data_IF_630481603073
#
_entry.id   IF_630481603073
#
_cell.length_a   1.000
_cell.length_b   1.000
_cell.length_c   1.000
_cell.angle_alpha   90.00
_cell.angle_beta   90.00
_cell.angle_gamma   90.00
#
_symmetry.space_group_name_H-M   'P 1'
#
loop_
_entity.id
_entity.type
_entity.pdbx_description
1 polymer ?
#
# COMPACT_ATOMS: atom_id res chain seq x y z
N UNK A 1 -65.43 0.98 8.21
CA UNK A 1 -65.20 1.92 9.21
C UNK A 1 -63.56 0.99 9.62
N UNK A 2 -62.79 1.59 8.57
CA UNK A 2 -61.12 1.09 8.86
C UNK A 2 -60.99 1.68 10.26
N UNK A 3 -60.43 1.23 11.24
CA UNK A 3 -60.28 1.65 12.67
C UNK A 3 -58.84 2.08 12.44
N UNK A 4 -58.85 3.23 12.91
CA UNK A 4 -57.60 4.41 13.16
C UNK A 4 -56.28 3.24 13.53
N UNK A 5 -56.51 2.30 14.17
CA UNK A 5 -55.23 1.15 14.03
C UNK A 5 -54.70 0.73 13.41
N UNK A 6 -55.67 0.18 12.20
CA UNK A 6 -55.57 -1.06 11.16
C UNK A 6 -54.30 0.40 9.82
N UNK A 7 -54.51 1.81 10.21
CA UNK A 7 -54.08 2.79 9.46
C UNK A 7 -52.57 2.91 9.73
N UNK A 8 -52.74 2.86 11.57
CA UNK A 8 -51.40 3.22 12.07
C UNK A 8 -50.17 2.11 11.62
N UNK A 9 -50.72 0.77 11.65
CA UNK A 9 -50.05 -0.36 11.96
C UNK A 9 -49.58 0.08 10.08
N UNK A 10 -50.13 -0.04 8.89
CA UNK A 10 -49.97 0.13 7.85
C UNK A 10 -48.92 0.88 7.72
N UNK A 11 -49.25 2.14 8.05
CA UNK A 11 -48.45 3.34 8.15
C UNK A 11 -47.22 3.31 8.63
N UNK A 12 -47.10 2.44 9.51
CA UNK A 12 -45.84 1.80 10.70
C UNK A 12 -45.10 1.01 9.55
N UNK A 13 -45.67 -0.10 8.63
CA UNK A 13 -45.23 -1.43 7.92
C UNK A 13 -44.38 -0.66 6.88
N UNK A 14 -45.27 0.63 6.33
CA UNK A 14 -44.59 1.04 4.92
C UNK A 14 -43.62 1.99 5.35
N UNK A 15 -43.60 2.83 6.21
CA UNK A 15 -42.08 3.71 6.89
C UNK A 15 -41.60 2.47 7.37
N UNK A 16 -41.09 1.54 7.75
CA UNK A 16 -40.22 1.23 8.04
C UNK A 16 -39.50 -0.22 6.74
N UNK A 17 -40.18 -0.58 5.89
CA UNK A 17 -40.37 -0.99 4.69
C UNK A 17 -39.45 0.33 3.79
N UNK A 18 -39.91 1.14 4.17
CA UNK A 18 -38.99 2.66 3.45
C UNK A 18 -37.84 2.73 3.92
N UNK A 19 -37.78 2.81 5.63
CA UNK A 19 -37.01 2.59 6.20
C UNK A 19 -35.63 1.75 5.91
N UNK A 20 -35.61 0.78 5.89
CA UNK A 20 -35.19 -0.43 5.59
C UNK A 20 -34.69 -0.51 3.99
N UNK A 21 -35.18 0.04 3.11
CA UNK A 21 -34.87 0.11 1.72
C UNK A 21 -33.65 1.01 1.49
N UNK A 22 -33.00 1.86 2.57
CA UNK A 22 -31.95 2.69 1.84
C UNK A 22 -30.86 2.25 2.51
N UNK A 23 -30.46 1.19 3.32
CA UNK A 23 -29.29 0.41 3.88
C UNK A 23 -28.75 -0.57 3.48
N UNK A 24 -29.46 -1.48 2.10
CA UNK A 24 -28.50 -2.58 1.79
C UNK A 24 -28.07 -2.50 0.58
N UNK A 25 -27.59 -1.78 -0.14
CA UNK A 25 -27.40 -1.76 -1.69
C UNK A 25 -25.52 -1.27 -1.42
N UNK A 26 -25.01 -1.96 -0.82
CA UNK A 26 -23.27 -1.51 -0.30
C UNK A 26 -22.74 -2.83 -0.60
N UNK A 27 -21.41 -2.63 -1.14
CA UNK A 27 -20.47 -3.62 -1.07
C UNK A 27 -20.39 -4.42 0.26
N UNK A 28 -19.85 -5.36 0.20
CA UNK A 28 -19.25 -6.25 1.46
C UNK A 28 -17.47 -6.27 1.46
N UNK A 29 -17.75 -6.57 2.53
CA UNK A 29 -16.19 -7.22 2.56
C UNK A 29 -15.07 -6.77 2.14
N UNK A 30 -15.63 -5.14 2.59
CA UNK A 30 -14.03 -3.64 2.20
C UNK A 30 -12.71 -4.29 2.44
N UNK A 31 -11.81 -4.19 2.06
CA UNK A 31 -10.71 -4.56 2.60
C UNK A 31 -9.58 -4.02 2.19
N UNK A 32 -8.38 -3.63 2.60
CA UNK A 32 -7.28 -3.05 2.16
C UNK A 32 -6.06 -3.75 1.92
N UNK A 33 -5.17 -3.74 1.16
CA UNK A 33 -3.79 -4.74 1.37
C UNK A 33 -3.07 -3.61 0.72
N UNK A 34 -1.85 -3.41 1.81
CA UNK A 34 -0.49 -2.84 0.75
C UNK A 34 0.11 -3.75 -0.33
N UNK A 35 -0.19 -3.55 -1.22
CA UNK A 35 0.04 -4.14 -2.79
C UNK A 35 1.65 -3.41 -3.07
N UNK A 36 2.17 -2.03 -2.92
CA UNK A 36 3.13 -1.44 -2.83
C UNK A 36 3.06 -0.77 -1.77
N UNK A 37 4.64 0.42 -1.83
CA UNK A 37 5.30 1.13 -0.59
C UNK A 37 4.30 2.61 -1.30
N UNK A 38 3.54 2.70 -2.41
CA UNK A 38 2.88 4.38 -2.78
C UNK A 38 1.35 3.50 -3.60
N UNK A 39 1.42 2.32 -3.19
CA UNK A 39 -0.10 1.52 -3.60
C UNK A 39 -0.97 0.41 -3.03
N UNK A 40 -2.02 0.93 -2.51
CA UNK A 40 -2.86 -0.24 -1.66
C UNK A 40 -3.86 -0.79 -2.96
N UNK A 41 -3.94 -2.04 -2.75
CA UNK A 41 -5.13 -2.41 -3.19
C UNK A 41 -6.41 -2.85 -2.50
N UNK A 42 -7.82 -2.39 -2.97
CA UNK A 42 -8.72 -2.56 -2.59
C UNK A 42 -9.68 -3.55 -3.34
N UNK A 43 -10.06 -4.98 -2.30
CA UNK A 43 -11.19 -5.78 -2.87
C UNK A 43 -12.81 -5.51 -1.89
N UNK A 44 -13.28 -5.87 -2.54
CA UNK A 44 -14.35 -6.16 -1.82
C UNK A 44 -15.31 -7.19 -2.25
N UNK A 45 -16.66 -7.70 -2.29
CA UNK A 45 -17.90 -8.32 -2.14
C UNK A 45 -18.76 -7.51 -3.55
N UNK A 46 -19.83 -8.15 -4.07
CA UNK A 46 -21.22 -7.29 -4.38
C UNK A 46 -22.07 -7.57 -3.45
N UNK A 47 -23.36 -6.74 -3.41
CA UNK A 47 -23.84 -6.73 -2.06
C UNK A 47 -25.10 -8.66 -1.86
N UNK A 48 -25.68 -8.24 -0.82
CA UNK A 48 -26.16 -9.44 -0.84
C UNK A 48 -27.82 -9.65 -1.40
N UNK A 49 -27.99 -8.69 -2.09
CA UNK A 49 -29.28 -7.83 -2.34
C UNK A 49 -29.15 -8.25 -3.77
N UNK A 50 -30.46 -8.59 -4.58
CA UNK A 50 -30.78 -8.54 -5.62
C UNK A 50 -30.43 -6.74 -6.39
N UNK A 51 -29.27 -6.67 -7.35
CA UNK A 51 -28.97 -5.38 -8.08
C UNK A 51 -29.58 -5.22 -9.18
N UNK A 52 -29.80 -3.88 -9.51
CA UNK A 52 -30.38 -3.41 -10.97
C UNK A 52 -29.14 -4.58 -12.23
N UNK A 53 -29.68 -5.20 -13.04
CA UNK A 53 -29.12 -5.29 -14.42
C UNK A 53 -27.81 -4.39 -14.67
N UNK A 54 -26.62 -5.01 -14.51
CA UNK A 54 -25.13 -4.12 -15.04
C UNK A 54 -25.25 -3.14 -14.00
N UNK A 55 -24.13 -3.28 -12.63
CA UNK A 55 -24.07 -2.18 -11.88
C UNK A 55 -22.45 -2.31 -11.73
N UNK A 56 -22.57 -0.69 -11.66
CA UNK A 56 -20.38 -0.19 -11.43
C UNK A 56 -19.98 -0.12 -9.92
N UNK A 57 -19.30 0.51 -9.59
CA UNK A 57 -18.21 0.48 -8.57
C UNK A 57 -17.98 2.40 -8.82
N UNK A 58 -18.19 3.17 -8.07
CA UNK A 58 -17.28 4.49 -8.19
C UNK A 58 -16.65 4.61 -7.00
N UNK A 59 -15.16 4.38 -6.99
CA UNK A 59 -14.29 4.86 -5.97
C UNK A 59 -13.97 6.43 -5.59
N UNK A 60 -14.22 6.45 -4.62
CA UNK A 60 -14.11 8.03 -3.94
C UNK A 60 -12.63 7.65 -3.05
N UNK A 61 -11.62 8.53 -3.35
CA UNK A 61 -10.41 8.88 -2.47
C UNK A 61 -10.53 9.74 -1.81
N UNK A 62 -10.16 9.80 -0.50
CA UNK A 62 -10.25 11.23 0.70
C UNK A 62 -11.76 12.27 -0.10
N UNK A 63 -12.88 11.78 -0.37
CA UNK A 63 -13.89 12.40 -0.90
C UNK A 63 -13.79 13.05 -2.51
N UNK A 64 -13.00 12.73 -3.42
CA UNK A 64 -12.94 13.18 -4.76
C UNK A 64 -13.02 11.46 -5.40
N UNK A 65 -13.93 11.79 -6.55
CA UNK A 65 -13.69 10.59 -7.64
C UNK A 65 -12.85 9.94 -8.42
N UNK A 66 -12.23 9.37 -7.88
CA UNK A 66 -11.19 8.55 -8.52
C UNK A 66 -11.14 7.81 -10.10
N UNK A 67 -12.00 6.85 -9.75
CA UNK A 67 -12.52 5.60 -10.81
C UNK A 67 -13.95 5.36 -10.78
N UNK A 68 -14.72 4.97 -12.13
CA UNK A 68 -15.56 3.47 -11.71
C UNK A 68 -15.00 2.35 -12.54
N UNK A 69 -15.36 1.07 -12.20
CA UNK A 69 -15.39 0.18 -12.78
C UNK A 69 -16.30 -0.93 -12.72
N UNK A 70 -16.49 -2.30 -13.44
CA UNK A 70 -17.23 -2.99 -13.05
C UNK A 70 -16.42 -4.31 -12.49
N UNK A 71 -15.57 -3.74 -12.14
CA UNK A 71 -14.32 -5.01 -11.00
C UNK A 71 -14.65 -5.06 -9.59
N UNK A 72 -14.56 -6.00 -9.16
CA UNK A 72 -14.05 -6.19 -7.20
C UNK A 72 -13.69 -5.72 -6.70
N UNK A 73 -12.52 -5.48 -7.31
CA UNK A 73 -10.36 -4.92 -7.23
C UNK A 73 -10.23 -4.08 -7.96
N UNK A 74 -9.17 -3.29 -7.15
CA UNK A 74 -8.94 -1.65 -7.29
C UNK A 74 -7.20 -1.51 -6.56
N UNK A 75 -6.59 -1.05 -7.41
CA UNK A 75 -5.13 -0.48 -6.91
C UNK A 75 -5.26 0.48 -7.50
N UNK A 76 -4.45 1.37 -6.35
CA UNK A 76 -4.61 3.19 -6.35
C UNK A 76 -3.12 3.21 -6.43
N UNK A 77 -2.85 3.96 -7.32
CA UNK A 77 -1.33 4.02 -7.56
C UNK A 77 -0.54 5.80 -6.92
N UNK A 78 0.70 5.56 -7.15
CA UNK A 78 0.88 7.08 -6.89
C UNK A 78 0.71 7.60 -5.33
N UNK A 79 0.28 7.32 -4.16
CA UNK A 79 0.34 7.41 -2.64
C UNK A 79 1.41 8.07 -2.28
N UNK A 80 1.44 8.66 -1.63
CA UNK A 80 2.76 9.18 -0.73
C UNK A 80 3.01 8.24 0.40
N UNK A 81 4.36 7.76 0.92
CA UNK A 81 4.55 7.12 2.09
C UNK A 81 3.79 7.22 3.26
N UNK A 82 3.65 6.39 4.15
CA UNK A 82 2.90 7.06 5.77
C UNK A 82 1.96 7.67 5.39
N UNK A 83 1.41 7.52 4.38
CA UNK A 83 -0.29 8.36 4.18
C UNK A 83 -1.17 7.51 4.82
N UNK A 84 -1.86 8.32 5.17
CA UNK A 84 -3.52 7.68 5.48
C UNK A 84 -4.54 8.23 4.21
N UNK A 85 -5.55 7.08 3.60
CA UNK A 85 -5.90 7.38 2.50
C UNK A 85 -7.80 6.71 2.81
N UNK A 86 -8.67 7.51 2.94
CA UNK A 86 -10.05 7.27 3.16
C UNK A 86 -10.64 6.81 1.75
N UNK A 87 -10.93 5.87 1.77
CA UNK A 87 -11.52 5.24 0.26
C UNK A 87 -12.98 4.77 0.51
N UNK A 88 -13.94 5.33 -0.33
CA UNK A 88 -15.61 4.95 -0.35
C UNK A 88 -15.73 4.39 -1.71
N UNK A 89 -16.88 3.14 -1.41
CA UNK A 89 -16.71 2.44 -2.48
C UNK A 89 -18.50 3.01 -2.63
N UNK A 90 -19.29 3.09 -4.02
CA UNK A 90 -20.53 3.27 -3.93
C UNK A 90 -21.08 2.40 -5.15
N UNK A 91 -21.80 2.38 -5.12
CA UNK A 91 -22.51 0.95 -6.79
C UNK A 91 -23.46 2.22 -6.85
N UNK A 92 -22.90 2.32 -7.88
CA UNK A 92 -23.98 2.90 -9.31
C UNK A 92 -24.76 1.67 -10.17
N UNK A 93 -25.97 2.38 -10.74
CA UNK A 93 -26.35 1.68 -11.76
C UNK A 93 -26.49 2.02 -13.12
N UNK A 94 -26.90 1.23 -14.58
CA UNK A 94 -27.45 1.37 -15.74
C UNK A 94 -27.64 3.03 -16.07
N UNK A 95 -28.52 3.39 -15.01
CA UNK A 95 -29.54 4.53 -15.07
C UNK A 95 -28.44 5.75 -14.29
N UNK A 96 -27.28 5.30 -14.36
CA UNK A 96 -26.13 6.38 -13.56
C UNK A 96 -26.56 6.41 -11.77
N UNK A 97 -27.76 5.83 -11.25
CA UNK A 97 -28.00 6.28 -10.13
C UNK A 97 -27.32 5.49 -9.16
N UNK A 98 -26.67 6.47 -8.27
CA UNK A 98 -25.75 6.38 -7.07
C UNK A 98 -26.67 5.79 -5.79
N UNK A 99 -26.11 4.95 -5.21
CA UNK A 99 -26.40 3.95 -3.84
C UNK A 99 -25.50 5.24 -2.75
N UNK A 100 -26.32 5.53 -1.83
CA UNK A 100 -25.57 6.21 -0.86
C UNK A 100 -25.82 5.97 0.36
N UNK A 101 -24.80 5.58 1.63
CA UNK A 101 -23.66 6.21 1.93
C UNK A 101 -22.26 5.37 0.95
N UNK A 102 -22.10 4.09 0.60
CA UNK A 102 -21.34 2.94 0.15
C UNK A 102 -20.51 2.81 1.34
N UNK A 103 -19.98 2.02 1.48
CA UNK A 103 -18.79 1.63 2.71
C UNK A 103 -17.44 2.59 2.51
N UNK A 104 -17.24 2.96 3.33
CA UNK A 104 -15.75 3.30 3.65
C UNK A 104 -14.86 3.08 4.36
N UNK A 105 -13.66 2.97 4.35
CA UNK A 105 -12.43 2.65 4.96
C UNK A 105 -11.49 3.53 4.92
N UNK A 106 -10.49 3.59 6.00
CA UNK A 106 -9.35 3.45 5.80
C UNK A 106 -8.12 2.84 5.60
N UNK A 107 -7.12 3.29 5.20
CA UNK A 107 -5.81 2.37 4.91
C UNK A 107 -4.89 3.44 4.73
N UNK A 108 -3.57 3.13 5.53
CA UNK A 108 -2.25 4.00 5.42
C UNK A 108 -1.11 2.86 4.29
N UNK A 109 -0.24 3.71 3.48
CA UNK A 109 0.76 3.39 3.15
C UNK A 109 1.57 2.71 3.88
N UNK A 110 2.91 1.61 3.44
CA UNK A 110 3.31 1.54 4.33
C UNK A 110 4.28 2.63 4.62
N UNK A 111 4.85 2.77 5.67
CA UNK A 111 5.90 3.73 5.80
C UNK A 111 7.12 3.79 5.39
N UNK A 112 7.21 2.20 5.30
CA UNK A 112 8.77 2.14 4.50
C UNK A 112 8.27 1.88 3.23
N UNK A 113 9.37 2.48 2.25
CA UNK A 113 9.39 2.05 1.05
C UNK A 113 9.67 0.35 0.68
N UNK A 114 9.63 0.09 -0.17
CA UNK A 114 10.62 -1.23 -0.74
C UNK A 114 11.63 -1.58 -0.33
N UNK A 115 12.57 -0.60 0.59
CA UNK A 115 13.83 -0.39 0.58
C UNK A 115 14.56 -1.62 1.65
N UNK A 116 15.67 -1.92 1.69
CA UNK A 116 15.73 -3.09 2.87
C UNK A 116 15.26 -2.47 3.93
N UNK A 117 16.10 -3.13 5.05
CA UNK A 117 15.46 -2.69 6.52
C UNK A 117 16.78 -3.41 7.65
N UNK A 118 17.00 -2.66 8.47
CA UNK A 118 18.09 -3.15 8.82
C UNK A 118 19.56 -2.96 8.77
N UNK A 119 19.50 -2.00 7.72
CA UNK A 119 20.97 -2.07 7.52
C UNK A 119 21.84 -1.61 8.29
N UNK A 120 22.80 -2.52 8.21
CA UNK A 120 24.21 -2.53 9.31
C UNK A 120 25.71 -2.48 8.92
N UNK A 121 26.72 -2.81 9.62
CA UNK A 121 27.93 -3.21 8.97
C UNK A 121 27.78 -4.09 10.10
N UNK A 122 28.54 -5.09 9.55
CA UNK A 122 28.73 -6.40 9.95
C UNK A 122 29.64 -6.90 10.24
N UNK A 123 31.21 -6.09 9.88
CA UNK A 123 32.46 -6.33 10.23
C UNK A 123 33.00 -5.17 10.10
N UNK A 124 34.20 -4.75 10.46
CA UNK A 124 34.92 -3.85 10.74
C UNK A 124 36.43 -4.47 10.33
N UNK A 125 37.21 -3.84 8.56
CA UNK A 125 38.33 -4.67 8.60
C UNK A 125 39.32 -2.81 8.01
N UNK A 126 40.85 -3.32 7.87
CA UNK A 126 41.40 -2.15 7.58
C UNK A 126 40.75 -1.94 6.29
N UNK A 127 40.79 -2.20 5.41
CA UNK A 127 40.36 -1.54 4.09
C UNK A 127 38.94 -1.92 3.46
N UNK A 128 38.20 -2.65 4.30
CA UNK A 128 37.03 -3.12 3.96
C UNK A 128 35.70 -2.79 5.10
N UNK A 129 34.53 -2.74 4.41
CA UNK A 129 33.16 -1.93 4.89
C UNK A 129 32.46 -3.84 4.89
N UNK A 130 31.98 -4.63 5.58
CA UNK A 130 30.90 -5.84 5.82
C UNK A 130 29.48 -5.11 6.26
N UNK A 131 28.24 -5.16 5.39
CA UNK A 131 27.21 -5.08 5.25
C UNK A 131 26.13 -5.91 5.33
N UNK A 132 25.00 -6.00 5.72
CA UNK A 132 24.04 -6.92 6.23
C UNK A 132 22.50 -5.93 6.09
N UNK A 133 21.66 -6.83 5.21
CA UNK A 133 20.07 -6.34 5.37
C UNK A 133 19.26 -7.62 5.67
N UNK A 134 18.02 -6.84 5.77
CA UNK A 134 16.69 -7.48 5.10
C UNK A 134 15.86 -7.15 4.13
N UNK A 135 15.83 -7.88 3.82
CA UNK A 135 14.81 -7.76 2.76
C UNK A 135 13.60 -6.88 3.08
N UNK A 136 12.93 -6.04 1.98
CA UNK A 136 11.67 -5.60 1.88
C UNK A 136 10.46 -6.33 2.84
N UNK A 137 9.88 -5.80 3.88
CA UNK A 137 8.60 -6.19 4.19
C UNK A 137 7.39 -6.94 3.51
N UNK A 138 7.33 -5.52 2.10
CA UNK A 138 6.80 -6.16 1.34
C UNK A 138 6.59 -6.41 0.07
N UNK A 139 7.27 -7.59 -0.53
CA UNK A 139 7.78 -7.86 -1.64
C UNK A 139 7.50 -9.46 -2.02
N UNK A 140 5.90 -9.66 -2.97
CA UNK A 140 5.87 -10.62 -3.53
C UNK A 140 6.48 -11.46 -4.40
N UNK A 141 7.50 -10.90 -5.27
CA UNK A 141 8.61 -11.55 -6.05
C UNK A 141 10.15 -11.82 -6.05
N UNK A 142 10.64 -12.65 -6.25
CA UNK A 142 11.70 -13.81 -5.84
C UNK A 142 13.11 -12.67 -6.18
N UNK A 143 12.85 -11.88 -7.15
CA UNK A 143 13.88 -10.59 -7.80
C UNK A 143 14.15 -9.58 -7.48
N UNK A 144 15.10 -9.15 -6.09
CA UNK A 144 15.59 -7.78 -5.81
C UNK A 144 16.88 -8.14 -6.58
N UNK A 145 16.99 -6.70 -6.98
CA UNK A 145 18.66 -6.34 -7.12
C UNK A 145 18.60 -5.42 -5.82
N UNK A 146 20.01 -5.22 -5.47
CA UNK A 146 20.34 -4.03 -4.56
C UNK A 146 21.54 -3.68 -5.14
N UNK A 147 21.14 -1.53 -5.45
CA UNK A 147 22.17 -0.76 -5.37
C UNK A 147 23.22 -0.55 -4.49
N UNK A 148 24.29 -0.41 -4.48
CA UNK A 148 25.22 -0.25 -3.17
C UNK A 148 25.93 0.85 -3.49
N UNK A 149 25.76 2.19 -2.96
CA UNK A 149 26.15 3.34 -2.83
C UNK A 149 27.62 3.73 -2.04
N UNK A 150 28.62 4.13 -2.20
CA UNK A 150 29.94 5.09 -0.94
C UNK A 150 29.88 6.27 -0.91
N UNK A 151 29.59 7.02 -0.04
CA UNK A 151 29.37 8.18 -0.74
C UNK A 151 28.69 9.17 -1.52
N UNK A 152 27.85 8.34 -1.86
CA UNK A 152 26.64 9.16 -3.09
C UNK A 152 27.18 8.31 -4.41
N UNK A 153 28.55 7.83 -4.53
CA UNK A 153 28.74 7.29 -6.07
C UNK A 153 28.32 5.59 -6.13
N UNK A 154 27.43 5.27 -6.93
CA UNK A 154 27.70 3.81 -7.35
C UNK A 154 28.67 3.00 -7.19
N UNK A 155 28.51 2.29 -6.39
CA UNK A 155 29.56 1.03 -6.15
C UNK A 155 29.63 -0.23 -6.69
N UNK A 156 28.62 -0.72 -6.66
CA UNK A 156 28.14 -2.26 -6.85
C UNK A 156 26.78 -2.72 -6.83
N UNK A 157 26.79 -4.14 -7.27
CA UNK A 157 24.70 -4.29 -7.44
C UNK A 157 24.92 -6.20 -6.86
N UNK A 158 24.03 -6.53 -6.24
CA UNK A 158 23.55 -7.69 -5.77
C UNK A 158 22.48 -7.88 -5.64
N UNK A 159 21.83 -9.55 -5.44
CA UNK A 159 20.88 -9.74 -5.69
C UNK A 159 20.55 -10.72 -4.05
N UNK A 160 21.93 -10.61 -3.11
CA UNK A 160 21.83 -11.51 -1.75
C UNK A 160 22.04 -10.15 -0.73
N UNK A 161 21.39 -10.19 0.32
CA UNK A 161 21.13 -9.56 1.49
C UNK A 161 22.16 -8.97 2.45
N UNK A 162 23.68 -8.99 1.97
CA UNK A 162 24.79 -8.44 2.23
C UNK A 162 25.68 -7.95 1.36
N UNK A 163 26.39 -7.11 1.41
CA UNK A 163 27.97 -6.71 0.66
C UNK A 163 29.30 -6.49 0.98
N UNK A 164 30.24 -6.43 0.22
CA UNK A 164 31.73 -6.06 0.76
C UNK A 164 32.27 -5.38 -0.20
N UNK A 165 32.53 -4.04 0.75
CA UNK A 165 33.04 -2.58 -0.49
C UNK A 165 34.78 -2.64 0.22
N UNK A 166 35.41 -2.56 -0.98
CA UNK A 166 36.66 -2.76 -0.74
C UNK A 166 37.53 -2.08 -1.04
N UNK A 167 38.96 -1.85 -0.94
CA UNK A 167 40.16 -0.97 -1.43
C UNK A 167 39.97 0.78 -0.50
N UNK A 168 38.98 0.67 0.70
CA UNK A 168 38.65 1.60 1.39
C UNK A 168 40.07 2.08 2.02
N UNK A 169 40.46 3.20 2.25
CA UNK A 169 41.49 4.07 3.44
C UNK A 169 41.23 3.30 5.00
N UNK A 170 42.28 3.35 5.48
CA UNK A 170 41.77 2.63 6.97
C UNK A 170 41.35 3.90 7.62
N UNK A 171 40.88 3.47 9.10
CA UNK A 171 40.58 4.83 9.87
C UNK A 171 39.82 6.03 9.05
N UNK A 172 38.88 5.54 8.04
CA UNK A 172 37.74 6.20 7.43
C UNK A 172 36.54 6.16 7.72
N UNK A 173 35.59 7.18 7.53
CA UNK A 173 34.27 7.05 8.09
C UNK A 173 33.30 7.27 6.31
N UNK A 174 32.39 6.61 5.69
CA UNK A 174 32.07 6.36 4.77
C UNK A 174 30.41 6.76 4.85
N UNK A 175 29.76 7.06 4.10
CA UNK A 175 28.02 7.08 4.11
C UNK A 175 28.37 6.03 2.92
N UNK A 176 27.75 4.63 3.93
CA UNK A 176 27.02 3.44 2.50
C UNK A 176 25.09 3.76 2.34
N UNK A 177 24.96 3.34 1.24
CA UNK A 177 23.34 3.24 0.95
C UNK A 177 23.64 2.29 -0.02
N UNK A 178 22.07 1.65 0.44
CA UNK A 178 21.61 0.64 -0.15
C UNK A 178 20.14 1.06 -0.67
N UNK A 179 19.77 0.69 -2.46
CA UNK A 179 18.68 1.28 -3.03
C UNK A 179 18.24 -0.29 -3.19
N UNK A 180 16.79 -0.76 -3.53
CA UNK A 180 16.35 -1.82 -3.72
C UNK A 180 15.91 -1.08 -5.39
N UNK A 181 16.24 -2.08 -5.69
CA UNK A 181 15.53 -2.01 -7.35
C UNK A 181 15.00 -3.06 -7.93
N UNK A 182 13.60 -3.61 -8.36
CA UNK A 182 12.76 -4.02 -8.19
C UNK A 182 12.67 -4.69 -9.83
N UNK A 183 11.81 -5.68 -9.91
CA UNK A 183 11.99 -6.65 -11.19
C UNK A 183 11.73 -5.79 -12.45
N UNK A 184 11.15 -4.27 -12.85
CA UNK A 184 10.72 -3.77 -13.81
C UNK A 184 12.04 -2.98 -13.75
N UNK A 185 13.37 -2.67 -13.04
CA UNK A 185 14.33 -1.67 -12.97
C UNK A 185 13.69 -0.37 -11.83
N UNK A 186 12.70 -0.41 -11.39
CA UNK A 186 12.33 0.96 -10.78
C UNK A 186 13.12 0.63 -9.32
N UNK A 187 13.90 1.92 -8.66
CA UNK A 187 14.43 2.48 -7.58
C UNK A 187 13.69 2.79 -6.79
N UNK A 188 13.61 2.43 -5.22
CA UNK A 188 13.45 3.12 -4.01
C UNK A 188 14.28 4.35 -3.93
N UNK A 189 14.36 5.45 -4.70
CA UNK A 189 15.53 6.44 -3.97
C UNK A 189 14.56 7.31 -2.70
N UNK A 190 15.05 7.54 -1.65
CA UNK A 190 16.98 7.27 -1.62
C UNK A 190 17.74 6.46 -1.04
N UNK A 191 17.16 5.24 -1.15
CA UNK A 191 17.61 4.62 -0.07
C UNK A 191 17.50 4.45 1.38
N UNK A 192 18.23 3.61 1.87
CA UNK A 192 18.74 3.22 3.34
C UNK A 192 20.04 3.64 3.19
N UNK A 193 20.75 4.83 4.28
CA UNK A 193 22.20 5.27 4.49
C UNK A 193 22.20 4.52 5.76
N UNK A 194 23.86 4.79 5.76
CA UNK A 194 24.20 4.04 7.33
C UNK A 194 25.77 4.77 7.26
N UNK A 195 26.21 5.45 8.32
CA UNK A 195 27.65 5.57 8.10
C UNK A 195 28.59 4.35 8.91
N UNK A 196 29.18 3.87 8.21
CA UNK A 196 30.10 2.83 8.05
C UNK A 196 31.66 3.43 8.49
N UNK A 197 32.99 2.09 9.35
CA UNK A 197 34.03 3.03 9.29
C UNK A 197 35.09 2.07 9.06
N UNK A 198 35.76 1.77 8.67
CA UNK A 198 37.20 0.74 8.42
C UNK A 198 38.10 0.82 9.88
N UNK A 199 38.39 0.08 10.04
CA UNK A 199 39.31 0.07 11.22
C UNK A 199 41.27 0.45 10.70
N UNK A 200 41.47 0.16 11.46
CA UNK A 200 42.94 -0.08 11.60
C UNK A 200 43.64 -0.65 12.16
N UNK A 201 44.73 -1.87 11.93
CA UNK A 201 45.82 -2.88 13.16
C UNK A 201 47.13 -2.08 12.75
N UNK A 202 47.30 -1.09 13.64
CA UNK A 202 48.72 -1.00 13.51
C UNK A 202 49.37 -2.47 13.92
N UNK A 203 50.50 -2.64 12.90
CA UNK A 203 50.98 -3.72 12.74
C UNK A 203 52.02 -4.00 13.84
#
# INVERSE_FOLDING_TARGET
MLTLYSVSIILLIHMDCAFQSISHMNVRNLSAINWDSTAIEFSWSPPDVPTPNDVFYEIYVNGNVYKQTNKTTIIIYDLKLSTKYKVNVKIVDENCKRYSPGITIEAMTAGIGYNVRDLKQVMMYDAAIHISWWSPAYYDSEALQYEIYLNGHFNQITNITQAVINNLDKFTQYNVSVITVNEKGARDSPGITIEAKTSGFDE
#
